data_IF_601145862363
#
_entry.id   IF_601145862363
#
_cell.length_a   1.000
_cell.length_b   1.000
_cell.length_c   1.000
_cell.angle_alpha   90.00
_cell.angle_beta   90.00
_cell.angle_gamma   90.00
#
_symmetry.space_group_name_H-M   'P 1'
#
loop_
_entity.id
_entity.type
_entity.pdbx_description
1 polymer ?
#
# COMPACT_ATOMS: atom_id res chain seq x y z
N UNK A 1 -6.12 -7.54 -12.96
CA UNK A 1 -5.20 -6.94 -13.47
C UNK A 1 -3.83 -6.42 -13.24
N UNK A 2 -2.68 -6.52 -12.80
CA UNK A 2 -1.40 -6.03 -12.35
C UNK A 2 -1.55 -4.83 -12.23
N UNK A 3 -1.38 -3.86 -11.25
CA UNK A 3 -0.86 -2.25 -11.43
C UNK A 3 0.12 -1.82 -10.70
N UNK A 4 0.73 -1.37 -11.02
CA UNK A 4 2.06 -0.67 -10.88
C UNK A 4 1.79 0.80 -10.40
N UNK A 5 0.34 1.54 -10.68
CA UNK A 5 0.36 2.58 -10.06
C UNK A 5 -0.47 3.29 -9.23
N UNK A 6 0.08 3.19 -7.98
CA UNK A 6 -0.41 3.82 -6.76
C UNK A 6 0.48 5.59 -6.12
N UNK A 7 -0.66 6.17 -5.93
CA UNK A 7 -0.29 7.70 -5.17
C UNK A 7 -0.07 7.62 -3.57
N UNK A 8 0.63 8.17 -3.40
CA UNK A 8 0.74 8.63 -1.85
C UNK A 8 0.28 9.91 -1.47
N UNK A 9 -0.59 10.22 -0.37
CA UNK A 9 -1.13 11.13 0.23
C UNK A 9 -0.42 12.26 0.71
N UNK A 10 0.87 11.58 1.00
CA UNK A 10 1.94 12.45 1.78
C UNK A 10 2.87 12.09 1.54
N UNK A 11 4.33 12.34 2.10
CA UNK A 11 5.55 12.05 1.75
C UNK A 11 6.50 11.84 3.66
N UNK A 12 6.63 10.67 4.01
CA UNK A 12 7.16 10.73 5.43
C UNK A 12 8.02 9.63 5.80
N UNK A 13 8.94 9.60 6.44
CA UNK A 13 9.83 8.38 6.47
C UNK A 13 9.53 6.66 6.58
N UNK A 14 8.00 6.56 6.55
CA UNK A 14 7.59 5.44 5.81
C UNK A 14 6.52 5.47 5.09
N UNK A 15 6.60 6.56 3.92
CA UNK A 15 6.52 6.30 2.85
C UNK A 15 7.08 5.54 1.62
N UNK A 16 6.66 4.45 1.67
CA UNK A 16 7.16 3.24 0.11
C UNK A 16 7.46 3.77 -1.15
N UNK A 17 8.44 3.16 -1.32
CA UNK A 17 9.40 4.07 -2.80
C UNK A 17 8.35 3.38 -4.02
N UNK A 18 7.88 2.44 -3.76
CA UNK A 18 7.26 1.94 -4.92
C UNK A 18 6.02 0.97 -4.22
N UNK A 19 4.91 1.06 -5.01
CA UNK A 19 3.69 -0.10 -4.56
C UNK A 19 3.15 -0.88 -5.96
N UNK A 20 3.28 -2.04 -5.75
CA UNK A 20 2.53 -2.57 -6.99
C UNK A 20 1.24 -3.20 -6.38
N UNK A 21 0.59 -4.28 -6.99
CA UNK A 21 0.23 -5.84 -7.10
C UNK A 21 0.77 -6.23 -8.75
N UNK A 22 -0.14 -7.87 -8.21
CA UNK A 22 0.03 -9.02 -9.41
C UNK A 22 -1.38 -9.80 -9.50
N UNK A 23 -2.15 -8.69 -9.13
CA UNK A 23 -3.76 -9.16 -9.82
C UNK A 23 -4.27 -10.27 -8.17
N UNK A 24 -3.05 -10.18 -7.07
CA UNK A 24 -3.48 -11.36 -6.21
C UNK A 24 -3.18 -10.38 -4.69
N UNK A 25 -1.78 -10.18 -4.43
CA UNK A 25 -1.18 -9.77 -3.83
C UNK A 25 -0.99 -8.06 -3.88
N UNK A 26 -0.86 -7.16 -2.54
CA UNK A 26 -0.55 -6.08 -2.85
C UNK A 26 1.22 -5.99 -1.86
N UNK A 27 2.10 -5.24 -2.34
CA UNK A 27 3.33 -4.81 -2.06
C UNK A 27 3.71 -3.62 -2.54
N UNK A 28 4.62 -3.65 -1.37
CA UNK A 28 5.36 -2.21 -0.39
C UNK A 28 6.38 -2.46 -0.08
N UNK A 29 7.08 -1.85 -0.80
CA UNK A 29 8.90 -1.50 -0.95
C UNK A 29 8.72 -0.47 -0.18
N UNK A 30 9.37 -0.80 0.59
CA UNK A 30 10.15 0.88 1.52
C UNK A 30 11.92 0.79 1.40
N UNK A 31 11.79 2.12 2.05
CA UNK A 31 13.45 2.46 2.23
C UNK A 31 14.26 1.65 2.75
N UNK A 32 15.51 1.06 3.08
CA UNK A 32 16.22 -0.06 3.72
C UNK A 32 15.98 0.84 5.05
N UNK A 33 16.08 0.60 6.28
CA UNK A 33 16.07 1.21 7.64
C UNK A 33 14.45 1.88 8.18
N UNK A 34 13.76 2.17 6.85
CA UNK A 34 12.56 2.95 7.02
C UNK A 34 11.70 1.87 8.40
N UNK A 35 11.02 3.04 9.21
CA UNK A 35 9.85 2.17 10.26
C UNK A 35 8.83 1.37 9.05
N UNK A 36 8.65 0.49 10.10
CA UNK A 36 7.83 -0.11 9.14
C UNK A 36 5.91 -0.27 9.53
N UNK A 37 5.26 0.31 8.78
CA UNK A 37 4.19 1.02 9.56
C UNK A 37 2.88 -0.45 9.97
N UNK A 38 1.55 -0.16 10.09
CA UNK A 38 0.92 -0.71 10.21
C UNK A 38 0.38 -0.46 8.97
N UNK A 39 -0.56 -1.75 8.14
CA UNK A 39 -1.20 -1.35 6.60
C UNK A 39 -2.38 -2.14 7.06
N UNK A 40 -3.37 -1.44 6.36
CA UNK A 40 -4.87 -1.59 6.73
C UNK A 40 -5.62 -1.58 4.86
N UNK A 41 -6.45 -2.18 4.35
CA UNK A 41 -7.09 -1.91 3.64
C UNK A 41 -8.32 -1.23 3.82
N UNK A 42 -8.21 0.00 2.93
CA UNK A 42 -9.69 0.99 2.79
C UNK A 42 -10.95 0.38 2.25
N UNK A 43 -12.02 0.03 2.70
CA UNK A 43 -13.08 -0.34 1.85
C UNK A 43 -14.39 -0.05 2.91
N UNK A 44 -15.15 -0.07 1.67
CA UNK A 44 -16.73 0.46 2.39
C UNK A 44 -16.74 1.64 4.02
N UNK A 45 -16.13 2.53 3.49
CA UNK A 45 -15.56 3.89 4.47
C UNK A 45 -14.99 3.45 6.13
N UNK A 46 -14.28 2.54 5.96
CA UNK A 46 -13.18 1.87 7.21
C UNK A 46 -12.75 0.79 6.96
N UNK A 47 -11.40 0.96 7.58
CA UNK A 47 -10.26 0.19 7.69
C UNK A 47 -10.53 -1.13 8.00
N UNK A 48 -9.69 -2.14 7.68
CA UNK A 48 -9.64 -3.64 7.82
C UNK A 48 -8.26 -4.37 7.85
N UNK A 49 -8.22 -4.75 8.75
CA UNK A 49 -7.10 -5.72 8.98
C UNK A 49 -6.57 -6.48 7.84
N UNK A 50 -5.01 -6.85 7.68
CA UNK A 50 -4.95 -7.28 6.36
C UNK A 50 -3.50 -8.52 7.12
N UNK A 51 -3.40 -9.68 6.12
CA UNK A 51 -2.24 -10.48 6.62
C UNK A 51 -0.76 -10.20 5.77
N UNK A 52 0.28 -9.64 6.39
CA UNK A 52 1.46 -9.18 5.66
C UNK A 52 2.35 -10.00 6.11
N UNK A 53 3.06 -10.03 5.29
CA UNK A 53 4.59 -10.82 5.32
C UNK A 53 5.76 -9.90 4.86
N UNK A 54 6.67 -10.01 5.38
CA UNK A 54 7.97 -9.57 5.03
C UNK A 54 8.78 -10.54 4.10
N UNK A 55 8.59 -10.45 3.18
CA UNK A 55 9.21 -11.64 1.87
C UNK A 55 10.87 -11.69 2.23
N UNK A 56 11.53 -10.39 2.39
CA UNK A 56 12.69 -10.38 2.34
C UNK A 56 12.85 -8.28 2.26
N UNK A 57 14.24 -8.04 2.06
CA UNK A 57 14.36 -6.62 1.25
C UNK A 57 13.53 -5.32 1.21
N UNK A 58 12.69 -5.54 2.69
CA UNK A 58 12.39 -3.86 2.72
C UNK A 58 11.02 -4.22 2.13
N UNK A 59 10.57 -5.15 1.44
CA UNK A 59 9.35 -5.17 0.93
C UNK A 59 8.26 -5.45 1.88
N UNK A 60 6.73 -5.61 2.08
CA UNK A 60 5.77 -6.35 2.62
C UNK A 60 4.87 -6.17 1.71
N UNK A 61 4.40 -7.93 1.75
CA UNK A 61 3.58 -8.44 0.82
C UNK A 61 2.22 -8.51 1.98
N UNK A 62 1.28 -8.07 1.26
CA UNK A 62 -0.31 -8.09 1.68
C UNK A 62 -1.28 -8.82 1.08
N UNK A 63 -2.10 -9.26 1.69
CA UNK A 63 -3.32 -10.27 1.29
C UNK A 63 -3.78 -9.40 0.48
N UNK A 64 -4.62 -9.33 -0.89
CA UNK A 64 -5.31 -8.71 -1.76
C UNK A 64 -4.95 -7.66 -2.30
N UNK A 65 -5.84 -7.56 -3.48
CA UNK A 65 -5.98 -6.14 -4.28
C UNK A 65 -6.80 -5.08 -3.93
N UNK A 66 -6.31 -4.01 -3.67
CA UNK A 66 -7.24 -3.00 -3.23
C UNK A 66 -7.39 -1.53 -3.76
N UNK A 67 -8.52 -0.85 -3.87
CA UNK A 67 -8.40 1.02 -4.56
C UNK A 67 -7.50 1.25 -3.68
N UNK A 68 -7.39 1.39 -2.21
CA UNK A 68 -7.69 2.41 -1.48
C UNK A 68 -6.28 1.33 0.18
N UNK A 69 -5.71 1.96 0.17
CA UNK A 69 -4.62 1.70 1.65
C UNK A 69 -4.44 2.43 2.27
N UNK A 70 -4.39 2.62 3.85
CA UNK A 70 -3.81 3.25 4.79
C UNK A 70 -2.39 2.81 5.36
N UNK A 71 -1.50 3.28 6.01
CA UNK A 71 -0.57 3.40 6.14
C UNK A 71 -0.44 3.81 7.66
N UNK A 72 -0.19 3.70 9.12
CA UNK A 72 -0.37 4.12 10.35
C UNK A 72 1.52 3.55 11.46
N UNK A 73 1.46 4.86 11.34
CA UNK A 73 3.33 4.67 12.38
C UNK A 73 2.97 5.93 13.68
N UNK A 74 2.85 5.03 14.61
CA UNK A 74 2.20 6.33 15.55
C UNK A 74 1.09 7.46 15.58
N UNK A 75 0.85 8.58 15.35
CA UNK A 75 0.49 9.61 14.94
C UNK A 75 -0.64 9.37 13.50
N UNK A 76 0.90 9.22 12.72
CA UNK A 76 0.73 9.50 11.37
C UNK A 76 0.47 8.51 10.56
N UNK A 77 -0.45 9.14 9.04
CA UNK A 77 -0.90 8.65 8.44
C UNK A 77 -0.90 8.66 7.03
N UNK A 78 -0.56 7.71 6.02
CA UNK A 78 -0.53 7.42 4.64
C UNK A 78 -1.38 7.41 4.25
N UNK A 79 -2.46 7.65 3.00
CA UNK A 79 -3.13 7.35 2.51
C UNK A 79 -2.66 6.84 0.86
N UNK A 80 -2.89 5.50 0.87
CA UNK A 80 -2.31 5.25 -0.70
C UNK A 80 -3.49 4.85 -2.01
N UNK A 81 -3.17 5.25 -2.64
CA UNK A 81 -4.54 4.78 -3.67
C UNK A 81 -4.18 4.63 -5.24
N UNK A 82 -4.87 3.71 -5.25
CA UNK A 82 -4.68 3.08 -6.95
C UNK A 82 -4.91 4.10 -7.73
N UNK A 83 -4.04 4.83 -9.12
CA UNK A 83 -3.85 4.99 -9.88
C UNK A 83 -4.43 4.49 -10.80
N UNK A 84 -5.67 4.00 -11.50
CA UNK A 84 -6.35 2.85 -12.86
C UNK A 84 -5.80 3.92 -14.08
N UNK A 85 -5.13 2.97 -14.88
CA UNK A 85 -4.98 3.18 -16.01
C UNK A 85 -6.62 3.90 -16.52
N UNK A 86 -6.03 5.09 -17.46
CA UNK A 86 -6.91 5.66 -18.00
C UNK A 86 -8.29 5.32 -18.90
N UNK A 87 -8.01 3.93 -19.07
CA UNK A 87 -9.22 3.15 -19.76
C UNK A 87 -10.15 2.69 -18.62
N UNK A 88 -9.81 2.21 -17.88
CA UNK A 88 -10.69 1.69 -16.61
C UNK A 88 -11.38 2.63 -15.61
N UNK A 89 -10.87 3.59 -16.22
CA UNK A 89 -12.44 5.07 -15.45
C UNK A 89 -13.50 5.49 -16.25
N UNK A 90 -13.93 4.73 -17.80
CA UNK A 90 -15.24 4.98 -18.53
C UNK A 90 -16.27 3.77 -17.96
#
# INVERSE_FOLDING_TARGET
APNYNYGASARTEFTPTRIWDDGTFTYFAFPRNAPVPAIFRYAGGRERTVNTQTPEDGVIRVSGVNRQWVLRLGEEVVCIEAIPPAEAAS
#
